data_IF_760192518203
#
_entry.id   IF_760192518203
#
_cell.length_a   1.000
_cell.length_b   1.000
_cell.length_c   1.000
_cell.angle_alpha   90.00
_cell.angle_beta   90.00
_cell.angle_gamma   90.00
#
_symmetry.space_group_name_H-M   'P 1'
#
loop_
_entity.id
_entity.type
_entity.pdbx_description
1 polymer ?
#
# COMPACT_ATOMS: atom_id res chain seq x y z
N UNK A 1 35.65 -20.11 -14.58
CA UNK A 1 34.54 -19.51 -14.81
C UNK A 1 33.84 -18.62 -13.70
N UNK A 2 34.07 -17.94 -13.25
CA UNK A 2 34.14 -17.27 -11.93
C UNK A 2 32.65 -16.68 -11.91
N UNK A 3 31.37 -17.46 -11.74
CA UNK A 3 30.08 -16.92 -11.39
C UNK A 3 29.69 -15.56 -10.31
N UNK A 4 29.85 -14.54 -11.08
CA UNK A 4 29.83 -13.09 -10.79
C UNK A 4 28.65 -13.30 -10.04
N UNK A 5 28.06 -13.50 -8.30
CA UNK A 5 27.25 -13.66 -7.68
C UNK A 5 26.74 -12.05 -8.11
N UNK A 6 25.69 -11.70 -8.30
CA UNK A 6 25.04 -10.37 -8.43
C UNK A 6 25.11 -9.81 -6.54
N UNK A 7 25.26 -8.49 -6.97
CA UNK A 7 25.63 -7.84 -5.45
C UNK A 7 24.32 -8.07 -4.47
N UNK A 8 24.51 -7.75 -3.22
CA UNK A 8 23.51 -8.35 -2.28
C UNK A 8 22.47 -7.14 -2.44
N UNK A 9 21.25 -7.33 -2.82
CA UNK A 9 20.65 -6.33 -3.37
C UNK A 9 19.64 -5.89 -1.32
N UNK A 10 19.67 -5.20 -0.96
CA UNK A 10 19.37 -4.39 0.37
C UNK A 10 17.89 -4.10 -0.17
N UNK A 11 16.90 -4.87 -0.06
CA UNK A 11 15.47 -4.94 -0.09
C UNK A 11 14.82 -4.03 1.38
N UNK A 12 14.24 -3.43 1.21
CA UNK A 12 13.83 -2.27 1.91
C UNK A 12 12.06 -2.84 1.89
N UNK A 13 11.91 -3.53 3.13
CA UNK A 13 10.17 -3.60 2.82
C UNK A 13 9.42 -2.42 3.21
N UNK A 14 8.41 -2.13 2.28
CA UNK A 14 7.15 -0.79 2.16
C UNK A 14 6.28 -1.49 2.79
N UNK A 15 4.88 -0.78 3.77
CA UNK A 15 3.50 -0.91 4.03
C UNK A 15 2.69 0.25 3.53
N UNK A 16 1.73 0.16 2.79
CA UNK A 16 0.95 1.79 3.71
C UNK A 16 0.81 1.62 5.08
N UNK A 17 0.43 3.04 5.04
CA UNK A 17 -0.10 3.74 5.78
C UNK A 17 -1.19 4.52 6.13
N UNK A 18 -2.49 4.28 6.19
CA UNK A 18 -3.24 6.07 5.79
C UNK A 18 -3.63 6.03 7.53
N UNK A 19 -3.65 7.63 7.49
CA UNK A 19 -4.38 8.46 8.73
C UNK A 19 -5.91 9.03 8.28
N UNK A 20 -7.11 8.27 8.92
CA UNK A 20 -8.25 8.26 8.41
C UNK A 20 -9.14 9.43 8.68
N UNK A 21 -10.54 9.41 8.18
CA UNK A 21 -10.88 10.75 8.15
C UNK A 21 -11.22 11.53 9.60
N UNK A 22 -11.18 10.77 10.65
CA UNK A 22 -11.43 11.26 11.94
C UNK A 22 -10.20 12.03 13.02
N UNK A 23 -8.94 11.34 12.20
CA UNK A 23 -7.83 12.42 12.76
C UNK A 23 -6.78 12.58 12.07
N UNK A 24 -7.21 13.10 10.86
CA UNK A 24 -6.60 13.71 9.83
C UNK A 24 -6.14 14.77 10.19
N UNK A 25 -6.61 16.03 11.17
CA UNK A 25 -6.41 16.94 11.84
C UNK A 25 -4.96 16.89 12.62
N UNK A 26 -4.84 15.46 12.84
CA UNK A 26 -3.26 15.16 13.91
C UNK A 26 -2.03 14.58 13.02
N UNK A 27 -1.99 14.79 11.73
CA UNK A 27 -1.54 14.25 10.55
C UNK A 27 -0.12 15.07 11.01
N UNK A 28 0.42 15.68 11.38
CA UNK A 28 2.26 16.29 11.84
C UNK A 28 2.07 15.71 13.34
N UNK A 29 1.30 15.44 14.02
CA UNK A 29 1.71 14.84 15.79
C UNK A 29 2.06 12.93 15.52
N UNK A 30 1.31 12.54 14.45
CA UNK A 30 1.38 11.21 14.08
C UNK A 30 2.22 10.56 12.92
N UNK A 31 3.20 11.79 11.82
CA UNK A 31 3.66 11.55 11.49
C UNK A 31 5.60 11.71 12.31
N UNK A 32 5.27 12.53 12.77
CA UNK A 32 6.41 12.61 13.94
C UNK A 32 6.86 11.44 14.75
N UNK A 33 5.37 10.80 15.15
CA UNK A 33 5.97 9.53 15.54
C UNK A 33 6.46 8.31 15.09
N UNK A 34 5.85 8.09 13.58
CA UNK A 34 6.33 7.18 12.57
C UNK A 34 8.06 7.87 12.50
N UNK A 35 8.46 8.95 12.25
CA UNK A 35 9.72 9.16 12.11
C UNK A 35 10.80 8.63 13.27
N UNK A 36 10.35 9.01 14.42
CA UNK A 36 10.98 8.65 15.29
C UNK A 36 10.37 7.24 15.77
N UNK A 37 10.14 6.54 15.27
CA UNK A 37 9.76 4.70 15.41
C UNK A 37 10.83 3.99 14.46
N UNK A 38 11.07 4.98 13.36
CA UNK A 38 12.48 4.33 12.55
C UNK A 38 12.04 4.08 11.75
N UNK A 39 10.92 4.72 10.84
CA UNK A 39 10.36 4.45 9.27
C UNK A 39 10.59 5.94 8.67
N UNK A 40 10.91 5.44 7.39
CA UNK A 40 11.19 6.00 6.48
C UNK A 40 10.09 6.72 5.37
N UNK A 41 9.18 7.74 5.54
CA UNK A 41 8.33 8.21 4.70
C UNK A 41 8.60 8.64 3.16
N UNK A 42 8.38 7.47 2.53
CA UNK A 42 8.61 7.48 1.00
C UNK A 42 8.15 8.39 0.01
N UNK A 43 6.62 8.08 0.35
CA UNK A 43 5.73 8.76 -0.56
C UNK A 43 4.82 9.35 0.60
N UNK A 44 3.74 10.49 0.26
CA UNK A 44 2.58 11.07 1.45
C UNK A 44 2.10 11.79 0.15
N UNK A 45 0.61 11.25 0.59
CA UNK A 45 -0.26 12.26 -0.42
C UNK A 45 -1.72 12.76 0.41
N UNK A 46 -2.42 13.94 0.38
CA UNK A 46 -3.56 13.55 0.77
C UNK A 46 -4.88 13.26 -0.08
N UNK A 47 -5.58 12.78 -0.14
CA UNK A 47 -6.81 11.97 -0.78
C UNK A 47 -8.16 12.57 -0.02
N UNK A 48 -9.16 12.29 -0.98
CA UNK A 48 -10.65 12.25 -0.73
C UNK A 48 -11.27 11.03 -1.60
N UNK A 49 -11.70 9.68 -1.03
CA UNK A 49 -11.97 8.62 -2.09
C UNK A 49 -13.14 9.02 -1.74
N UNK A 50 -13.87 8.33 -3.22
CA UNK A 50 -15.60 8.13 -3.69
C UNK A 50 -15.97 7.36 -2.92
N UNK A 51 -16.84 6.45 -2.22
CA UNK A 51 -17.72 5.34 -1.65
C UNK A 51 -16.95 4.49 -2.72
N UNK A 52 -17.22 4.28 -3.92
CA UNK A 52 -16.21 3.59 -5.09
C UNK A 52 -15.36 3.12 -4.72
N UNK A 53 -14.20 4.30 -4.87
CA UNK A 53 -13.08 4.02 -4.87
C UNK A 53 -13.05 3.14 -2.83
N UNK A 54 -13.40 3.51 -2.05
CA UNK A 54 -13.70 3.11 -0.46
C UNK A 54 -14.02 1.46 -1.15
N UNK A 55 -15.03 1.27 -1.80
CA UNK A 55 -15.26 -0.02 -2.16
C UNK A 55 -14.31 -0.93 -2.63
N UNK A 56 -13.85 -0.44 -3.61
CA UNK A 56 -12.84 -0.87 -4.50
C UNK A 56 -11.50 -1.70 -3.42
N UNK A 57 -11.16 -0.57 -2.58
CA UNK A 57 -9.75 -0.53 -1.92
C UNK A 57 -10.06 -1.57 -0.49
N UNK A 58 -11.43 -2.00 -0.19
CA UNK A 58 -11.97 -2.70 0.92
C UNK A 58 -12.15 -4.07 0.22
N UNK A 59 -12.39 -4.44 -1.04
CA UNK A 59 -12.85 -5.53 -1.45
C UNK A 59 -13.16 -6.52 -0.87
N UNK A 60 -12.12 -7.02 -0.32
CA UNK A 60 -11.79 -8.25 0.39
C UNK A 60 -12.28 -8.55 1.98
N UNK A 61 -13.14 -7.02 2.30
CA UNK A 61 -14.45 -6.91 3.41
C UNK A 61 -15.53 -6.93 2.53
N UNK A 62 -16.12 -7.26 1.92
CA UNK A 62 -16.92 -7.40 0.97
C UNK A 62 -17.67 -8.95 1.51
N UNK A 63 -19.24 -8.42 1.65
CA UNK A 63 -19.91 -9.21 2.36
C UNK A 63 -20.41 -9.43 3.81
N UNK A 64 -19.45 -8.73 4.55
CA UNK A 64 -19.12 -8.23 6.04
C UNK A 64 -20.35 -7.04 6.38
N UNK A 65 -21.01 -7.80 7.14
CA UNK A 65 -22.14 -6.52 7.89
C UNK A 65 -21.56 -5.20 8.16
N UNK A 66 -20.07 -5.12 8.68
CA UNK A 66 -19.85 -3.57 8.40
C UNK A 66 -19.30 -2.98 7.29
N UNK A 67 -19.28 -3.64 6.13
CA UNK A 67 -18.46 -3.34 4.96
C UNK A 67 -19.31 -2.13 4.50
N UNK A 68 -20.34 -2.01 4.14
CA UNK A 68 -20.85 -0.49 4.21
C UNK A 68 -20.55 0.62 5.12
N UNK A 69 -20.62 0.31 6.33
CA UNK A 69 -20.47 1.52 7.19
C UNK A 69 -18.93 1.85 6.63
N UNK A 70 -18.03 0.78 6.79
CA UNK A 70 -16.67 0.97 6.46
C UNK A 70 -16.40 1.71 5.20
N UNK A 71 -17.28 1.73 4.11
CA UNK A 71 -16.96 2.24 2.88
C UNK A 71 -17.73 3.62 3.17
N UNK A 72 -18.75 4.07 3.35
CA UNK A 72 -19.50 5.38 3.67
C UNK A 72 -18.65 5.97 4.67
N UNK A 73 -18.08 5.54 6.02
CA UNK A 73 -17.15 6.13 6.64
C UNK A 73 -15.45 6.44 5.94
N UNK A 74 -15.47 6.11 5.14
CA UNK A 74 -13.78 6.13 4.76
C UNK A 74 -13.69 7.71 3.34
N UNK A 75 -14.62 7.72 3.27
CA UNK A 75 -15.23 8.59 2.09
C UNK A 75 -15.85 9.40 2.43
N UNK A 76 -16.36 9.61 3.78
CA UNK A 76 -16.53 10.74 4.34
C UNK A 76 -15.97 12.24 4.92
N UNK A 77 -14.84 12.17 4.50
CA UNK A 77 -13.83 13.15 4.84
C UNK A 77 -12.44 13.08 3.94
N UNK A 78 -11.33 13.64 3.88
CA UNK A 78 -10.24 13.62 3.31
C UNK A 78 -8.69 12.53 4.40
N UNK A 79 -8.47 11.88 3.87
CA UNK A 79 -7.59 10.97 4.53
C UNK A 79 -6.05 11.28 3.87
N UNK A 80 -5.07 10.84 4.66
CA UNK A 80 -3.95 10.80 4.74
C UNK A 80 -3.18 9.31 3.83
N UNK A 81 -2.29 9.19 2.85
CA UNK A 81 -2.27 7.56 2.40
C UNK A 81 -0.31 8.24 2.29
N UNK A 82 0.22 7.12 3.30
CA UNK A 82 2.21 7.17 3.39
C UNK A 82 2.48 5.88 2.89
N UNK A 83 3.46 5.86 2.17
CA UNK A 83 4.31 4.55 1.83
C UNK A 83 5.37 4.96 2.85
N UNK A 84 5.12 3.56 3.77
CA UNK A 84 6.65 3.40 4.68
C UNK A 84 7.45 2.20 4.66
N UNK A 85 8.69 2.72 4.70
CA UNK A 85 9.76 2.00 4.81
C UNK A 85 10.86 1.76 5.70
N UNK A 86 10.67 0.25 5.99
CA UNK A 86 12.08 0.04 6.94
C UNK A 86 11.76 -1.58 7.12
N UNK A 87 13.30 -2.47 7.48
CA UNK A 87 13.48 -3.58 8.04
C UNK A 87 11.65 -4.17 8.47
N UNK A 88 11.29 -5.09 7.83
CA UNK A 88 10.12 -5.30 8.47
C UNK A 88 8.72 -4.94 8.85
N UNK A 89 8.79 -3.69 7.74
CA UNK A 89 7.86 -2.73 7.79
C UNK A 89 6.39 -2.81 8.50
N UNK A 90 5.73 -3.78 7.38
CA UNK A 90 4.21 -4.53 7.66
C UNK A 90 4.07 -4.68 9.52
N UNK A 91 5.01 -5.65 10.01
CA UNK A 91 4.99 -5.98 11.08
C UNK A 91 5.30 -4.80 12.09
N UNK A 92 6.20 -4.04 11.96
CA UNK A 92 6.67 -2.98 13.08
C UNK A 92 5.40 -1.93 12.70
N UNK A 93 4.57 -1.94 11.58
CA UNK A 93 3.55 -0.72 11.54
C UNK A 93 2.45 -1.46 12.34
N UNK A 94 2.28 -2.81 12.09
CA UNK A 94 0.77 -3.32 13.10
C UNK A 94 0.99 -2.96 14.53
N UNK A 95 2.53 -3.25 15.08
CA UNK A 95 2.89 -3.34 16.15
C UNK A 95 2.54 -1.83 17.09
N UNK A 96 3.31 -0.59 16.14
CA UNK A 96 2.97 0.70 16.29
C UNK A 96 1.22 1.21 16.38
N UNK A 97 0.25 0.75 15.41
CA UNK A 97 -0.71 0.39 15.20
C UNK A 97 -1.43 0.24 16.85
N UNK A 98 -0.98 -1.20 16.79
CA UNK A 98 -2.17 -2.22 18.26
C UNK A 98 -3.01 -2.69 17.65
N UNK A 99 -4.08 -3.08 18.49
CA UNK A 99 -5.40 -4.27 18.18
C UNK A 99 -6.15 -3.23 17.77
N UNK A 100 -6.72 -3.21 16.53
CA UNK A 100 -7.85 -2.92 15.60
C UNK A 100 -9.08 -2.25 16.76
N UNK A 101 -9.41 -2.82 17.27
CA UNK A 101 -10.42 -2.19 18.59
C UNK A 101 -10.03 -1.36 19.20
N UNK A 102 -10.18 0.21 19.21
CA UNK A 102 -9.60 0.97 20.31
C UNK A 102 -9.84 1.02 21.76
N UNK A 103 -11.06 0.39 22.17
CA UNK A 103 -10.86 0.30 23.54
C UNK A 103 -10.17 -0.73 24.04
N UNK A 104 -10.15 -1.80 23.12
CA UNK A 104 -9.18 -2.73 23.30
C UNK A 104 -7.61 -2.76 23.30
N UNK A 105 -7.36 -2.00 22.35
CA UNK A 105 -5.60 -1.37 22.22
C UNK A 105 -6.01 -0.32 23.92
N UNK A 106 -6.41 0.44 24.07
CA UNK A 106 -6.35 1.21 25.58
C UNK A 106 -6.07 0.49 26.67
N UNK A 107 -6.38 -1.04 26.70
CA UNK A 107 -6.32 -1.67 28.04
C UNK A 107 -4.85 -2.42 27.38
N UNK A 108 -4.58 -3.13 26.34
CA UNK A 108 -3.42 -3.76 26.18
C UNK A 108 -2.31 -3.02 25.78
N UNK A 109 -2.22 -1.87 25.39
CA UNK A 109 -1.14 -1.75 24.26
C UNK A 109 -1.26 -0.16 24.69
N UNK A 110 -1.43 0.55 25.89
CA UNK A 110 -1.78 2.07 26.01
C UNK A 110 -1.37 2.89 25.35
N UNK A 111 -0.12 2.41 24.65
CA UNK A 111 0.42 3.63 24.04
C UNK A 111 0.66 3.72 22.37
N UNK A 112 -0.34 2.49 22.25
CA UNK A 112 -0.28 2.30 20.35
C UNK A 112 -1.24 3.49 19.53
N UNK A 113 -0.82 3.42 18.76
CA UNK A 113 -1.64 5.13 18.36
C UNK A 113 -2.83 4.70 17.94
N UNK A 114 -3.48 3.71 17.87
CA UNK A 114 -5.09 3.40 17.52
C UNK A 114 -5.52 3.35 19.82
N UNK A 115 -4.96 3.18 20.53
CA UNK A 115 -5.20 3.65 21.69
C UNK A 115 -5.10 5.16 22.05
N UNK A 116 -3.99 5.64 21.00
CA UNK A 116 -3.91 7.49 21.68
C UNK A 116 -5.17 7.81 20.85
N UNK A 117 -5.38 7.58 19.39
CA UNK A 117 -6.04 8.64 18.44
C UNK A 117 -7.43 7.93 17.70
N UNK A 118 -7.63 6.52 18.51
CA UNK A 118 -8.77 5.63 18.02
C UNK A 118 -9.77 6.07 19.12
N UNK A 119 -11.06 6.03 18.68
CA UNK A 119 -12.36 5.68 19.05
C UNK A 119 -12.92 4.64 19.40
N UNK A 120 -13.22 3.95 18.52
CA UNK A 120 -13.95 2.74 18.51
C UNK A 120 -13.40 1.80 17.22
N UNK A 121 -14.11 0.77 16.67
CA UNK A 121 -13.30 -0.50 15.94
C UNK A 121 -13.43 -0.02 14.54
N UNK A 122 -14.44 1.16 14.54
CA UNK A 122 -14.31 1.84 12.79
C UNK A 122 -13.62 2.65 12.75
N UNK A 123 -13.68 3.63 13.87
CA UNK A 123 -12.62 5.38 13.84
C UNK A 123 -11.92 4.80 14.62
N UNK A 124 -10.89 3.69 14.76
CA UNK A 124 -9.87 3.77 15.15
C UNK A 124 -8.41 4.43 14.26
N UNK A 125 -8.89 5.66 14.06
CA UNK A 125 -7.82 6.59 13.20
C UNK A 125 -7.16 5.82 12.36
N UNK A 126 -6.55 4.91 12.08
CA UNK A 126 -5.45 4.79 11.58
C UNK A 126 -5.53 3.14 10.72
N UNK A 127 -4.90 2.90 9.84
CA UNK A 127 -4.50 1.41 8.71
C UNK A 127 -3.67 1.53 8.55
N UNK A 128 -3.01 0.33 8.45
CA UNK A 128 -2.23 -0.54 8.34
C UNK A 128 -2.60 -1.92 7.02
N UNK A 129 -1.25 -2.09 6.26
CA UNK A 129 -1.68 -3.60 5.82
C UNK A 129 -1.25 -5.11 6.36
N UNK A 130 -2.08 -6.10 6.17
CA UNK A 130 -1.98 -6.65 6.84
C UNK A 130 -1.00 -7.94 6.49
N UNK A 131 -0.28 -7.88 5.66
CA UNK A 131 0.66 -8.42 4.78
C UNK A 131 1.71 -7.84 3.66
N UNK A 132 2.73 -8.36 3.25
CA UNK A 132 3.40 -7.91 2.30
C UNK A 132 2.61 -7.85 1.08
N UNK A 133 1.89 -8.40 1.01
CA UNK A 133 1.32 -8.75 -0.56
C UNK A 133 0.06 -8.00 -0.61
N UNK A 134 -0.42 -7.72 0.54
CA UNK A 134 -1.73 -6.87 0.88
C UNK A 134 -0.88 -5.34 0.70
N UNK A 135 0.03 -4.85 0.99
CA UNK A 135 1.00 -3.69 1.09
C UNK A 135 1.29 -3.39 -0.16
N UNK A 136 1.50 -4.30 -1.16
CA UNK A 136 1.78 -3.69 -2.24
C UNK A 136 0.62 -3.76 -3.10
N UNK A 137 -0.49 -4.15 -2.94
CA UNK A 137 -1.76 -3.95 -3.76
C UNK A 137 -2.46 -3.02 -3.48
N UNK A 138 -2.16 -2.48 -1.76
CA UNK A 138 -3.05 -1.14 -1.27
C UNK A 138 -2.08 0.27 -2.15
N UNK A 139 -0.31 -0.32 -2.03
CA UNK A 139 -0.05 0.65 -2.13
C UNK A 139 0.18 1.30 -3.61
N UNK A 140 -0.11 -0.22 -4.75
CA UNK A 140 -0.42 0.76 -6.43
C UNK A 140 -1.69 1.30 -6.05
N UNK A 141 -2.64 0.79 -5.55
CA UNK A 141 -4.03 1.38 -5.23
C UNK A 141 -3.99 3.23 -5.39
N UNK A 142 -3.08 3.28 -4.02
CA UNK A 142 -3.01 4.46 -3.46
C UNK A 142 -1.80 4.94 -4.14
N UNK A 143 -1.28 4.41 -4.75
CA UNK A 143 0.58 5.86 -5.71
C UNK A 143 0.56 4.60 -6.97
N UNK A 144 -0.17 4.66 -7.50
CA UNK A 144 -0.45 4.22 -8.82
C UNK A 144 1.07 4.06 -10.24
N UNK A 145 1.69 5.69 -9.40
CA UNK A 145 3.28 5.35 -10.57
C UNK A 145 4.17 5.23 -8.91
N UNK A 146 4.08 4.60 -8.07
CA UNK A 146 4.99 4.15 -7.53
C UNK A 146 5.56 2.87 -7.92
N UNK A 147 7.02 3.33 -8.27
CA UNK A 147 8.24 1.77 -8.37
C UNK A 147 7.97 1.66 -7.32
N UNK A 148 7.26 -0.04 -7.34
CA UNK A 148 7.68 -1.06 -5.60
C UNK A 148 8.34 -1.81 -6.36
N UNK A 149 9.48 -1.74 -5.74
CA UNK A 149 11.16 -2.68 -5.83
C UNK A 149 10.17 -3.94 -5.32
N UNK A 150 11.36 -5.28 -5.16
CA UNK A 150 12.02 -5.23 -6.32
C UNK A 150 11.05 -4.98 -7.52
N UNK A 151 11.50 -4.76 -8.97
CA UNK A 151 11.00 -5.00 -10.25
C UNK A 151 11.34 -6.18 -10.32
N UNK A 152 10.36 -7.51 -10.79
CA UNK A 152 10.63 -8.69 -11.33
C UNK A 152 12.21 -8.79 -11.89
N UNK A 153 12.86 -9.60 -11.18
CA UNK A 153 13.73 -10.28 -11.46
C UNK A 153 14.07 -11.34 -11.69
N UNK A 154 15.13 -12.14 -12.49
CA UNK A 154 15.27 -13.50 -12.91
C UNK A 154 13.87 -14.16 -13.04
N UNK A 155 13.76 -15.53 -12.57
CA UNK A 155 12.38 -16.18 -13.10
C UNK A 155 11.10 -15.50 -13.02
N UNK A 156 10.77 -14.75 -12.03
CA UNK A 156 9.81 -13.90 -12.02
C UNK A 156 9.77 -13.13 -12.93
N UNK A 157 10.78 -12.25 -13.62
CA UNK A 157 10.49 -11.57 -14.71
C UNK A 157 10.44 -12.23 -16.38
N UNK A 158 10.66 -13.11 -16.29
CA UNK A 158 10.43 -13.84 -17.66
C UNK A 158 9.01 -14.72 -17.17
N UNK A 159 8.70 -15.42 -16.33
CA UNK A 159 7.56 -15.36 -16.34
C UNK A 159 6.17 -14.32 -16.45
N UNK A 160 6.71 -13.16 -15.76
CA UNK A 160 5.72 -11.75 -15.86
C UNK A 160 5.67 -11.25 -17.98
N UNK A 161 6.75 -11.29 -17.88
CA UNK A 161 7.23 -10.84 -19.86
C UNK A 161 6.06 -11.59 -20.27
N UNK A 162 6.38 -13.00 -20.54
CA UNK A 162 5.69 -13.80 -21.03
C UNK A 162 4.40 -14.13 -21.05
N UNK A 163 4.09 -14.33 -20.17
CA UNK A 163 2.40 -14.14 -19.33
C UNK A 163 1.55 -13.13 -19.79
N UNK A 164 1.99 -12.03 -19.74
CA UNK A 164 1.38 -10.54 -19.87
C UNK A 164 1.76 -9.64 -20.85
N UNK A 165 3.21 -9.89 -21.45
CA UNK A 165 3.94 -8.49 -22.37
C UNK A 165 3.98 -9.77 -24.11
N UNK A 166 4.50 -10.60 -23.53
CA UNK A 166 4.56 -11.51 -24.93
C UNK A 166 3.88 -11.93 -26.10
N UNK A 167 2.57 -12.30 -25.20
CA UNK A 167 1.55 -12.13 -26.26
C UNK A 167 0.81 -11.24 -26.77
N UNK A 168 0.81 -10.16 -26.56
CA UNK A 168 0.34 -9.05 -27.57
C UNK A 168 1.65 -8.50 -28.19
N UNK A 169 3.04 -8.12 -27.89
CA UNK A 169 3.91 -7.92 -28.16
C UNK A 169 4.45 -8.29 -29.44
N UNK A 170 4.45 -9.54 -29.49
CA UNK A 170 4.42 -10.73 -31.00
C UNK A 170 3.69 -10.36 -31.70
N UNK A 171 2.47 -10.60 -31.35
CA UNK A 171 1.16 -10.25 -32.31
C UNK A 171 1.27 -8.68 -33.10
N UNK A 172 1.94 -7.43 -32.00
CA UNK A 172 1.68 -6.65 -32.93
C UNK A 172 3.04 -6.27 -33.29
N UNK A 173 3.77 -6.66 -33.07
CA UNK A 173 5.65 -6.90 -34.21
C UNK A 173 5.09 -7.85 -35.13
N UNK A 174 4.70 -8.87 -35.08
CA UNK A 174 4.37 -9.32 -36.67
C UNK A 174 2.97 -8.71 -37.07
N UNK A 175 1.91 -8.40 -37.02
CA UNK A 175 1.47 -7.80 -37.97
C UNK A 175 2.18 -6.03 -38.72
N UNK A 176 3.23 -5.71 -37.72
CA UNK A 176 3.79 -4.29 -38.05
C UNK A 176 4.90 -4.77 -39.21
N UNK A 177 5.54 -6.00 -39.14
CA UNK A 177 6.59 -6.91 -40.25
C UNK A 177 5.46 -7.26 -41.37
N UNK A 178 4.11 -7.67 -41.01
CA UNK A 178 3.47 -7.92 -42.17
C UNK A 178 3.32 -6.52 -43.34
N UNK A 179 2.42 -5.49 -42.55
CA UNK A 179 2.18 -4.07 -43.10
C UNK A 179 3.52 -3.34 -43.55
N UNK A 180 4.50 -3.64 -43.09
CA UNK A 180 5.64 -2.25 -43.57
C UNK A 180 5.07 -0.98 -43.99
N UNK A 181 4.82 -0.44 -42.84
CA UNK A 181 3.88 0.91 -43.14
C UNK A 181 5.43 1.77 -43.74
N UNK A 182 5.61 2.81 -44.20
CA UNK A 182 5.99 3.79 -44.18
C UNK A 182 7.25 4.01 -42.96
N UNK A 183 8.71 4.27 -42.95
CA UNK A 183 9.03 5.13 -41.78
C UNK A 183 8.23 6.42 -41.45
N UNK A 184 7.39 6.79 -40.09
CA UNK A 184 6.50 7.51 -40.01
C UNK A 184 7.77 9.07 -39.49
N UNK A 185 8.98 8.96 -40.07
CA UNK A 185 9.92 9.99 -40.43
C UNK A 185 9.84 10.65 -41.62
#
# INVERSE_FOLDING_TARGET
MQVLMPEPQIYVEKTLALIKPDVVHKEEEIEDIILRSGFTIVQKRRLHLSPEQCSNFYADQFGKIFFPNLTAYMSSGPLVAMVLARHCAVSHWKELLGPSNSLRARITHPHSLRALYGTDELRNGLHGSLSVSSAEKEIRFMFPEAILEPVPTGQRAKDYLNLYVKPTLLAGLTALCKKKPADPM
#
